data_IF_674956549658
#
_entry.id   IF_674956549658
#
_cell.length_a   1.000
_cell.length_b   1.000
_cell.length_c   1.000
_cell.angle_alpha   90.00
_cell.angle_beta   90.00
_cell.angle_gamma   90.00
#
_symmetry.space_group_name_H-M   'P 1'
#
loop_
_entity.id
_entity.type
_entity.pdbx_description
1 polymer ?
#
# COMPACT_ATOMS: atom_id res chain seq x y z
N UNK A 1 60.85 66.75 -0.36
CA UNK A 1 60.05 65.39 -0.20
C UNK A 1 58.52 65.78 -0.64
N UNK A 2 57.95 64.84 -1.74
CA UNK A 2 56.81 64.82 -2.68
C UNK A 2 56.05 64.06 -2.31
N UNK A 3 54.86 64.73 -1.49
CA UNK A 3 53.74 63.74 -1.17
C UNK A 3 52.65 63.65 -2.28
N UNK A 4 52.68 62.10 -2.58
CA UNK A 4 51.80 61.48 -3.85
C UNK A 4 50.87 61.38 -2.62
N UNK A 5 49.23 61.75 -3.01
CA UNK A 5 48.32 61.15 -2.78
C UNK A 5 47.37 60.62 -3.79
N UNK A 6 47.04 59.07 -3.28
CA UNK A 6 46.27 58.23 -4.38
C UNK A 6 44.62 58.85 -4.12
N UNK A 7 43.80 58.91 -4.94
CA UNK A 7 42.48 58.85 -5.22
C UNK A 7 42.06 57.30 -4.48
N UNK A 8 41.07 57.01 -3.58
CA UNK A 8 40.30 56.12 -3.48
C UNK A 8 38.97 56.23 -4.43
N UNK A 9 38.89 54.82 -5.26
CA UNK A 9 37.87 54.60 -6.26
C UNK A 9 37.16 53.78 -5.38
N UNK A 10 36.05 54.60 -4.69
CA UNK A 10 34.85 53.61 -3.78
C UNK A 10 33.83 52.58 -5.40
N UNK A 11 34.61 51.53 -5.38
CA UNK A 11 33.30 50.84 -6.11
C UNK A 11 31.58 50.37 -5.53
N UNK A 12 30.88 51.04 -5.95
CA UNK A 12 29.38 50.48 -5.29
C UNK A 12 28.65 49.33 -6.39
N UNK A 13 29.00 48.26 -5.10
CA UNK A 13 28.85 46.71 -5.68
C UNK A 13 26.90 46.98 -5.26
N UNK A 14 26.23 47.41 -6.51
CA UNK A 14 24.98 46.98 -6.18
C UNK A 14 24.36 45.70 -6.00
N UNK A 15 23.79 45.10 -4.96
CA UNK A 15 23.68 43.80 -5.05
C UNK A 15 21.94 44.09 -5.20
N UNK A 16 21.83 43.62 -6.59
CA UNK A 16 20.55 43.05 -6.94
C UNK A 16 19.85 42.12 -6.25
N UNK A 17 19.18 42.30 -4.99
CA UNK A 17 18.50 41.27 -4.52
C UNK A 17 17.31 40.28 -5.55
N UNK A 18 17.27 39.19 -6.61
CA UNK A 18 16.08 38.91 -6.72
C UNK A 18 15.06 38.27 -5.74
N UNK A 19 14.14 39.22 -5.52
CA UNK A 19 12.95 38.35 -5.13
C UNK A 19 12.33 37.45 -5.74
N UNK A 20 12.81 35.92 -4.55
CA UNK A 20 12.34 34.88 -5.64
C UNK A 20 11.11 34.78 -4.86
N UNK A 21 9.83 35.01 -5.43
CA UNK A 21 8.56 35.36 -4.88
C UNK A 21 8.06 33.87 -4.48
N UNK A 22 7.54 33.52 -3.42
CA UNK A 22 6.85 31.48 -3.78
C UNK A 22 6.37 31.43 -4.96
N UNK A 23 7.09 30.41 -5.36
CA UNK A 23 6.75 29.47 -7.08
C UNK A 23 5.29 28.80 -6.28
N UNK A 24 4.41 30.00 -7.41
CA UNK A 24 3.31 29.52 -7.12
C UNK A 24 2.82 28.40 -8.12
N UNK A 25 2.81 26.96 -7.28
CA UNK A 25 2.17 25.93 -7.92
C UNK A 25 1.24 26.12 -9.19
N UNK A 26 1.86 26.08 -10.80
CA UNK A 26 1.60 26.19 -11.56
C UNK A 26 0.34 25.48 -11.80
N UNK A 27 -1.43 25.78 -12.57
CA UNK A 27 -2.16 24.97 -12.31
C UNK A 27 -2.24 24.23 -13.60
N UNK A 28 -3.03 23.09 -13.61
CA UNK A 28 -3.08 22.32 -15.00
C UNK A 28 -4.00 22.53 -15.77
N UNK A 29 -2.92 22.88 -17.06
CA UNK A 29 -3.83 23.76 -17.84
C UNK A 29 -4.87 22.51 -18.45
N UNK A 30 -6.11 22.91 -18.93
CA UNK A 30 -7.56 21.91 -19.19
C UNK A 30 -7.97 21.44 -18.13
N UNK A 31 -7.11 21.14 -16.78
CA UNK A 31 -8.20 20.81 -15.63
C UNK A 31 -9.19 21.67 -15.07
N UNK A 32 -10.33 21.03 -14.20
CA UNK A 32 -11.71 21.52 -13.64
C UNK A 32 -10.61 22.02 -12.16
N UNK A 33 -11.62 23.53 -11.52
CA UNK A 33 -11.30 24.41 -10.55
C UNK A 33 -11.52 22.89 -9.51
N UNK A 34 -10.33 22.78 -8.51
CA UNK A 34 -9.42 23.80 -8.11
C UNK A 34 -8.22 23.97 -8.89
N UNK A 35 -7.75 22.53 -9.53
CA UNK A 35 -6.76 21.89 -10.35
C UNK A 35 -6.09 23.07 -11.70
N UNK A 36 -6.86 23.92 -11.94
CA UNK A 36 -6.91 25.10 -12.89
C UNK A 36 -5.74 25.80 -12.62
N UNK A 37 -6.11 26.54 -11.27
CA UNK A 37 -4.79 27.75 -10.63
C UNK A 37 -4.11 26.91 -10.07
N UNK A 38 -3.64 25.67 -9.59
CA UNK A 38 -3.25 25.22 -8.56
C UNK A 38 -3.17 25.10 -6.45
N UNK A 39 -2.13 24.63 -6.62
CA UNK A 39 -2.69 25.06 -4.27
C UNK A 39 -3.04 24.03 -4.07
N UNK A 40 -3.98 22.94 -4.72
CA UNK A 40 -4.67 22.20 -4.12
C UNK A 40 -3.94 21.12 -3.17
N UNK A 41 -4.13 20.92 -2.01
CA UNK A 41 -3.75 20.09 -0.56
C UNK A 41 -4.50 19.03 -0.87
N UNK A 42 -3.33 18.01 -0.44
CA UNK A 42 -4.21 16.63 0.18
C UNK A 42 -3.29 15.82 1.04
N UNK A 43 -3.67 15.86 2.08
CA UNK A 43 -2.97 14.32 3.05
C UNK A 43 -3.41 12.92 2.67
N UNK A 44 -2.50 12.38 2.66
CA UNK A 44 -2.29 10.91 2.93
C UNK A 44 -1.92 10.65 4.35
N UNK A 45 -2.93 9.87 4.78
CA UNK A 45 -3.02 9.15 6.02
C UNK A 45 -3.03 7.98 6.72
N UNK A 46 -1.55 7.34 7.05
CA UNK A 46 -1.90 5.60 6.62
C UNK A 46 -1.87 4.90 8.33
N UNK A 47 -2.44 4.27 8.51
CA UNK A 47 -2.48 3.54 9.97
C UNK A 47 -1.15 2.61 10.01
N UNK A 48 -0.48 2.06 8.95
CA UNK A 48 1.12 1.31 9.28
C UNK A 48 2.15 2.49 8.99
N UNK A 49 3.21 1.67 10.13
CA UNK A 49 4.21 2.81 10.02
C UNK A 49 5.63 2.22 9.17
N UNK A 50 5.29 1.06 8.82
CA UNK A 50 6.31 0.51 7.77
C UNK A 50 5.82 -0.82 6.94
N UNK A 51 6.96 -1.09 6.05
CA UNK A 51 6.72 -2.50 5.34
C UNK A 51 6.71 -1.98 3.68
N UNK A 52 7.09 -2.90 3.16
CA UNK A 52 7.87 -3.07 1.49
C UNK A 52 5.68 -2.28 0.71
N UNK A 53 5.17 -2.64 1.50
CA UNK A 53 3.87 -2.16 0.45
C UNK A 53 3.44 -0.58 1.03
N UNK A 54 3.86 -0.42 1.88
CA UNK A 54 3.43 0.94 2.20
C UNK A 54 4.49 1.81 1.90
N UNK A 55 5.91 1.11 1.45
CA UNK A 55 6.86 2.60 1.02
C UNK A 55 7.15 2.92 -0.97
N UNK A 56 6.01 1.73 -1.31
CA UNK A 56 5.80 1.76 -2.63
C UNK A 56 4.27 2.41 -2.88
N UNK A 57 3.60 1.81 -1.80
CA UNK A 57 2.34 3.02 -2.21
C UNK A 57 2.48 4.47 -1.83
N UNK A 58 3.08 4.84 -1.07
CA UNK A 58 3.62 6.21 -0.64
C UNK A 58 4.28 6.87 -1.99
N UNK A 59 5.32 5.93 -2.56
CA UNK A 59 5.87 6.46 -3.92
C UNK A 59 5.05 6.70 -4.88
N UNK A 60 4.10 5.73 -5.38
CA UNK A 60 3.06 6.09 -5.95
C UNK A 60 1.83 7.28 -5.66
N UNK A 61 1.92 7.24 -4.32
CA UNK A 61 0.94 8.70 -4.14
C UNK A 61 2.02 9.95 -4.49
N UNK A 62 2.82 10.03 -4.05
CA UNK A 62 4.08 11.00 -4.32
C UNK A 62 3.94 11.39 -5.48
N UNK A 63 4.33 10.48 -6.24
CA UNK A 63 4.51 10.24 -8.01
C UNK A 63 3.24 10.69 -8.77
N UNK A 64 1.84 10.67 -8.40
CA UNK A 64 0.66 11.13 -9.32
C UNK A 64 0.49 12.56 -8.80
N UNK A 65 0.61 13.19 -7.00
CA UNK A 65 0.52 14.29 -6.68
C UNK A 65 1.50 14.95 -7.03
N UNK A 66 2.92 14.83 -7.47
CA UNK A 66 3.92 15.61 -8.10
C UNK A 66 3.52 16.11 -9.47
N UNK A 67 2.55 14.77 -10.44
CA UNK A 67 2.16 14.82 -11.44
C UNK A 67 0.81 16.22 -11.88
N UNK A 68 -0.06 16.19 -10.67
CA UNK A 68 -0.94 17.32 -10.21
C UNK A 68 -0.24 18.72 -10.17
N UNK A 69 0.97 18.51 -9.63
CA UNK A 69 1.28 20.10 -8.95
C UNK A 69 0.33 20.00 -7.36
N UNK A 70 0.33 19.02 -6.80
CA UNK A 70 -0.90 18.84 -5.88
C UNK A 70 0.54 19.14 -4.46
N UNK A 71 0.39 19.80 -3.49
CA UNK A 71 0.71 20.05 -1.91
C UNK A 71 0.79 18.75 -1.25
N UNK A 72 1.44 17.76 -1.05
CA UNK A 72 1.04 16.85 -0.81
C UNK A 72 1.55 16.42 0.94
N UNK A 73 0.61 15.93 1.92
CA UNK A 73 1.12 15.55 2.91
C UNK A 73 1.38 14.36 3.23
N UNK A 74 2.19 13.33 3.50
CA UNK A 74 2.58 12.08 4.36
C UNK A 74 2.73 11.95 5.50
N UNK A 75 1.83 11.05 6.44
CA UNK A 75 1.58 10.75 8.06
C UNK A 75 1.17 9.50 7.98
N UNK A 76 1.73 8.81 8.93
CA UNK A 76 2.04 7.72 9.54
C UNK A 76 1.79 7.58 11.20
N UNK A 77 1.46 6.73 11.58
CA UNK A 77 0.41 6.81 12.47
C UNK A 77 0.97 4.96 13.44
N UNK A 78 1.86 5.08 12.70
CA UNK A 78 2.42 3.36 13.36
C UNK A 78 1.85 2.21 14.21
N UNK A 79 0.72 1.81 13.66
CA UNK A 79 -0.22 1.10 14.15
C UNK A 79 -0.57 1.71 15.49
N UNK A 80 -0.96 2.75 15.40
CA UNK A 80 -1.81 3.26 16.37
C UNK A 80 -2.80 4.24 16.38
N UNK A 81 -4.23 3.61 16.13
CA UNK A 81 -5.61 4.25 16.54
C UNK A 81 -5.86 5.79 16.85
N UNK A 82 -5.04 6.15 18.04
CA UNK A 82 -5.31 7.50 17.87
C UNK A 82 -4.30 8.47 17.42
N UNK A 83 -2.90 7.74 16.86
CA UNK A 83 -2.71 8.91 16.27
C UNK A 83 -2.67 8.91 14.63
N UNK A 84 -3.76 7.51 14.14
CA UNK A 84 -4.17 8.03 13.52
C UNK A 84 -5.38 9.14 12.83
N UNK A 85 -6.29 8.90 14.11
CA UNK A 85 -7.48 9.64 14.31
C UNK A 85 -7.13 11.33 14.26
N UNK A 86 -5.90 11.49 15.23
CA UNK A 86 -5.34 13.00 15.69
C UNK A 86 -4.36 13.46 14.00
N UNK A 87 -3.98 12.74 13.29
CA UNK A 87 -3.44 13.13 11.96
C UNK A 87 -4.60 13.67 10.86
N UNK A 88 -5.53 12.57 10.90
CA UNK A 88 -6.69 13.27 10.15
C UNK A 88 -7.35 14.67 10.54
N UNK A 89 -7.63 14.52 12.06
CA UNK A 89 -7.82 16.08 12.76
C UNK A 89 -7.14 17.06 12.38
N UNK A 90 -5.68 17.33 12.25
CA UNK A 90 -4.63 18.27 12.06
C UNK A 90 -4.77 18.08 10.51
N UNK A 91 -5.45 17.20 9.43
CA UNK A 91 -5.57 17.71 8.17
C UNK A 91 -6.72 18.58 7.80
N UNK A 92 -7.76 17.97 9.10
CA UNK A 92 -8.76 19.04 8.56
C UNK A 92 -8.57 20.43 9.48
N UNK A 93 -7.92 20.61 10.47
CA UNK A 93 -7.23 22.18 10.91
C UNK A 93 -6.58 22.76 10.16
N UNK A 94 -5.76 22.15 9.07
CA UNK A 94 -5.27 22.74 8.29
C UNK A 94 -5.93 22.94 6.99
N UNK A 95 -7.18 22.48 6.68
CA UNK A 95 -8.29 22.83 5.51
C UNK A 95 -7.42 21.86 4.48
N UNK A 96 -7.37 21.01 4.11
CA UNK A 96 -6.97 20.39 3.31
C UNK A 96 -7.97 19.92 1.95
N UNK A 97 -7.71 19.80 0.96
CA UNK A 97 -8.80 19.82 -0.08
C UNK A 97 -9.39 18.13 0.15
N UNK A 98 -8.27 17.11 -0.04
CA UNK A 98 -8.51 15.92 0.42
C UNK A 98 -8.34 15.51 1.30
N UNK A 99 -8.89 14.11 1.47
CA UNK A 99 -7.58 13.28 2.50
C UNK A 99 -7.72 11.64 2.07
N UNK A 100 -7.00 11.00 1.92
CA UNK A 100 -6.43 9.72 1.72
C UNK A 100 -6.57 8.82 2.91
N UNK A 101 -7.05 8.29 3.40
CA UNK A 101 -7.49 7.51 4.63
C UNK A 101 -7.08 5.63 4.08
N UNK A 102 -5.48 5.18 4.58
CA UNK A 102 -4.67 4.32 3.95
C UNK A 102 -5.11 3.34 5.10
N UNK A 103 -6.10 2.05 5.14
CA UNK A 103 -5.60 0.95 6.43
C UNK A 103 -6.29 1.83 7.77
N UNK A 104 -6.52 0.88 8.44
CA UNK A 104 -7.20 1.13 9.90
C UNK A 104 -8.23 0.44 10.65
N UNK A 105 -8.56 0.90 11.28
CA UNK A 105 -9.78 0.44 11.97
C UNK A 105 -11.34 1.25 11.94
N UNK A 106 -12.18 0.68 10.91
CA UNK A 106 -13.36 1.40 11.09
C UNK A 106 -14.10 2.02 11.85
N UNK A 107 -14.55 1.55 13.12
CA UNK A 107 -14.52 1.86 14.17
C UNK A 107 -14.16 3.04 15.29
N UNK A 108 -13.33 3.60 14.51
CA UNK A 108 -11.94 4.64 14.89
C UNK A 108 -12.27 6.05 14.32
N UNK A 109 -12.44 5.63 12.90
CA UNK A 109 -11.88 6.22 11.70
C UNK A 109 -13.26 7.01 11.43
N UNK A 110 -14.95 6.16 11.41
CA UNK A 110 -16.00 6.78 10.60
C UNK A 110 -16.34 8.18 11.09
N UNK A 111 -16.48 8.50 12.39
CA UNK A 111 -16.51 9.67 13.06
C UNK A 111 -15.41 11.10 12.29
N UNK A 112 -14.50 10.76 12.59
CA UNK A 112 -13.69 11.82 12.17
C UNK A 112 -13.81 11.83 10.41
N UNK A 113 -13.57 11.04 9.60
CA UNK A 113 -13.65 11.15 8.33
C UNK A 113 -15.42 11.76 7.96
N UNK A 114 -16.37 11.47 8.76
CA UNK A 114 -17.60 12.08 8.84
C UNK A 114 -17.17 13.43 8.96
N UNK A 115 -16.30 14.03 9.97
CA UNK A 115 -16.18 15.59 10.21
C UNK A 115 -15.38 16.01 9.27
N UNK A 116 -14.65 15.41 8.63
CA UNK A 116 -13.51 15.96 7.34
C UNK A 116 -14.82 16.26 6.21
N UNK A 117 -15.97 15.20 6.04
CA UNK A 117 -16.75 15.57 5.08
C UNK A 117 -17.50 16.77 5.44
N UNK A 118 -17.69 17.08 6.82
CA UNK A 118 -18.49 18.25 6.91
C UNK A 118 -18.00 19.23 7.35
N UNK A 119 -16.61 19.33 7.19
CA UNK A 119 -15.67 20.83 6.72
C UNK A 119 -15.58 20.48 5.36
N UNK A 120 -16.20 20.29 4.51
CA UNK A 120 -16.05 20.48 3.07
C UNK A 120 -14.99 19.95 2.68
N UNK A 121 -14.01 18.67 3.44
CA UNK A 121 -12.74 17.93 2.70
C UNK A 121 -13.15 16.66 2.37
N UNK A 122 -12.92 16.33 0.79
CA UNK A 122 -13.24 15.45 -0.24
C UNK A 122 -12.24 13.81 0.76
N UNK A 123 -12.76 13.13 0.67
CA UNK A 123 -12.14 11.93 1.37
C UNK A 123 -12.37 10.66 0.52
N UNK A 124 -11.25 9.86 0.52
CA UNK A 124 -11.30 8.67 -0.09
C UNK A 124 -10.63 7.57 0.94
N UNK A 125 -10.99 6.35 1.12
CA UNK A 125 -10.72 5.21 2.08
C UNK A 125 -10.26 4.30 0.80
N UNK A 126 -8.92 3.79 1.40
CA UNK A 126 -8.38 2.21 0.81
C UNK A 126 -8.32 1.39 1.82
N UNK A 127 -8.37 0.01 1.76
CA UNK A 127 -8.76 -1.19 2.58
C UNK A 127 -8.86 -0.59 3.84
N UNK A 128 -9.91 0.52 4.03
CA UNK A 128 -10.99 0.54 5.37
C UNK A 128 -12.17 0.72 5.14
N UNK A 129 -13.33 -0.16 5.51
CA UNK A 129 -14.72 0.13 5.41
C UNK A 129 -15.46 0.99 6.24
N UNK A 130 -15.33 2.43 5.72
CA UNK A 130 -16.44 3.54 6.34
C UNK A 130 -17.67 3.59 6.13
N UNK A 131 -18.49 2.73 5.43
CA UNK A 131 -19.73 2.78 5.17
C UNK A 131 -20.33 3.66 4.87
N UNK A 132 -19.61 4.63 4.57
CA UNK A 132 -20.31 6.41 4.06
C UNK A 132 -20.03 6.11 2.39
N UNK A 133 -21.23 6.35 1.70
CA UNK A 133 -21.60 6.46 0.40
C UNK A 133 -21.00 7.86 -0.27
N UNK A 134 -20.83 8.79 0.53
CA UNK A 134 -20.10 9.83 -0.04
C UNK A 134 -18.24 9.68 -0.13
N UNK A 135 -17.77 8.61 0.49
CA UNK A 135 -16.51 8.15 0.59
C UNK A 135 -16.19 7.22 -0.64
N UNK A 136 -15.32 7.50 -1.62
CA UNK A 136 -15.00 6.07 -2.54
C UNK A 136 -14.02 4.98 -1.72
N UNK A 137 -14.23 3.82 -1.57
CA UNK A 137 -13.74 2.88 -1.61
C UNK A 137 -12.42 2.36 -2.41
N UNK A 138 -11.31 2.14 -2.38
CA UNK A 138 -10.16 1.59 -3.34
C UNK A 138 -9.62 0.90 -2.18
N UNK A 139 -10.12 -0.29 -3.23
CA UNK A 139 -9.75 -1.76 -2.54
C UNK A 139 -8.71 -2.78 -4.02
N UNK A 140 -8.09 -4.00 -3.45
CA UNK A 140 -7.62 -4.67 -4.01
C UNK A 140 -7.94 -5.86 -5.09
N UNK A 141 -9.44 -6.19 -4.75
CA UNK A 141 -9.94 -7.21 -4.52
C UNK A 141 -9.75 -8.49 -3.97
N UNK A 142 -9.90 -8.30 -2.57
CA UNK A 142 -8.75 -9.19 -1.70
C UNK A 142 -9.39 -10.60 -1.71
N UNK A 143 -10.78 -10.54 -2.22
CA UNK A 143 -10.89 -12.00 -1.92
C UNK A 143 -10.67 -12.89 -3.45
N UNK A 144 -10.59 -12.12 -4.38
CA UNK A 144 -9.74 -13.09 -5.56
C UNK A 144 -8.08 -12.77 -5.09
N UNK A 145 -7.44 -12.36 -4.40
CA UNK A 145 -6.31 -12.04 -3.63
C UNK A 145 -5.73 -13.57 -3.49
N UNK A 146 -6.68 -14.04 -2.37
CA UNK A 146 -6.84 -14.82 -1.80
C UNK A 146 -7.42 -16.29 -2.85
N UNK A 147 -8.39 -16.53 -3.16
CA UNK A 147 -8.52 -17.41 -4.02
C UNK A 147 -7.64 -17.82 -4.94
N UNK A 148 -6.78 -16.78 -5.99
CA UNK A 148 -5.96 -17.09 -6.77
C UNK A 148 -4.82 -18.08 -5.76
N UNK A 149 -4.01 -17.53 -4.54
CA UNK A 149 -2.96 -18.23 -3.93
C UNK A 149 -3.47 -19.98 -3.29
N UNK A 150 -4.86 -19.92 -2.98
CA UNK A 150 -5.69 -21.00 -2.43
C UNK A 150 -5.66 -21.79 -3.58
N UNK A 151 -6.25 -21.51 -4.55
CA UNK A 151 -6.30 -22.25 -5.77
C UNK A 151 -4.71 -22.67 -6.49
N UNK A 152 -4.05 -22.18 -6.32
CA UNK A 152 -2.84 -22.68 -6.59
C UNK A 152 -2.15 -23.46 -5.33
N UNK A 153 -2.40 -23.45 -3.89
CA UNK A 153 -2.36 -24.40 -3.24
C UNK A 153 -2.96 -25.56 -3.34
N UNK A 154 -4.12 -25.55 -3.67
CA UNK A 154 -4.70 -26.60 -4.12
C UNK A 154 -4.60 -27.31 -4.66
N UNK A 155 -3.68 -26.92 -6.14
CA UNK A 155 -3.19 -27.25 -7.80
C UNK A 155 -1.57 -27.68 -6.90
N UNK A 156 -1.40 -26.82 -6.01
CA UNK A 156 0.37 -28.31 -5.87
C UNK A 156 0.02 -29.34 -4.70
N UNK A 157 -0.88 -29.43 -3.71
CA UNK A 157 -0.54 -30.12 -2.43
C UNK A 157 -1.84 -30.76 -2.82
N UNK A 158 -3.23 -30.65 -3.36
CA UNK A 158 -4.19 -31.32 -3.40
C UNK A 158 -5.05 -31.11 -2.27
N UNK A 159 -6.69 -31.57 -2.68
CA UNK A 159 -7.39 -31.38 -1.44
C UNK A 159 -7.02 -32.14 -0.16
N UNK A 160 -7.84 -31.54 1.15
CA UNK A 160 -7.17 -32.20 2.24
C UNK A 160 -6.38 -32.20 2.84
N UNK A 161 -5.31 -30.72 2.68
CA UNK A 161 -4.24 -30.65 3.03
C UNK A 161 -3.89 -29.95 4.36
N UNK A 162 -3.53 -30.15 5.42
CA UNK A 162 -3.48 -29.60 6.74
C UNK A 162 -2.40 -28.33 6.34
N UNK A 163 -3.28 -27.30 7.00
CA UNK A 163 -2.75 -26.00 7.07
C UNK A 163 -2.86 -25.00 8.08
N UNK A 164 -2.27 -24.04 8.19
CA UNK A 164 -2.61 -22.65 9.25
C UNK A 164 -2.66 -21.15 8.50
N UNK A 165 -3.71 -20.37 9.14
CA UNK A 165 -3.09 -19.12 8.32
C UNK A 165 -2.77 -18.30 9.83
N UNK A 166 -2.07 -16.89 8.99
CA UNK A 166 -2.01 -16.33 9.69
C UNK A 166 -2.58 -14.93 9.49
N UNK A 167 -3.21 -14.69 10.68
CA UNK A 167 -4.35 -13.20 10.23
C UNK A 167 -4.60 -12.51 12.33
N UNK A 168 -5.41 -11.86 11.57
CA UNK A 168 -5.88 -11.03 12.48
C UNK A 168 -7.03 -10.25 12.40
N UNK A 169 -7.72 -10.40 13.20
CA UNK A 169 -9.37 -9.75 13.10
C UNK A 169 -9.07 -8.12 13.27
N UNK A 170 -10.56 -7.62 12.28
CA UNK A 170 -10.68 -5.72 12.50
C UNK A 170 -9.84 -5.08 11.58
N UNK A 171 -9.08 -5.93 10.93
CA UNK A 171 -8.51 -5.26 9.37
C UNK A 171 -9.05 -5.77 8.19
N UNK A 172 -10.04 -4.67 7.43
CA UNK A 172 -10.97 -5.06 6.43
C UNK A 172 -9.80 -6.19 5.41
N UNK A 173 -9.30 -5.84 4.75
CA UNK A 173 -8.53 -6.85 3.73
C UNK A 173 -7.67 -8.11 3.87
N UNK A 174 -7.64 -8.34 5.38
CA UNK A 174 -7.34 -9.55 6.51
C UNK A 174 -9.03 -10.46 6.38
N UNK A 175 -9.92 -9.61 6.64
CA UNK A 175 -10.78 -10.37 7.06
C UNK A 175 -11.34 -10.65 5.95
N UNK A 176 -11.44 -9.95 4.99
CA UNK A 176 -12.12 -10.58 3.61
C UNK A 176 -11.67 -11.71 2.76
N UNK A 177 -9.98 -11.68 3.09
CA UNK A 177 -9.20 -12.78 2.81
C UNK A 177 -9.18 -13.67 4.07
N UNK A 178 -9.16 -13.96 4.80
CA UNK A 178 -9.62 -15.31 5.82
C UNK A 178 -10.68 -16.14 5.46
N UNK A 179 -11.74 -14.97 5.24
CA UNK A 179 -13.06 -15.61 4.91
C UNK A 179 -12.86 -16.42 3.87
N UNK A 180 -12.30 -16.17 2.73
CA UNK A 180 -11.96 -16.74 1.38
C UNK A 180 -11.20 -18.71 1.72
N UNK A 181 -10.45 -17.82 2.73
CA UNK A 181 -9.70 -19.10 3.24
C UNK A 181 -10.68 -20.20 3.81
N UNK A 182 -11.39 -19.62 4.89
CA UNK A 182 -12.92 -20.62 5.49
C UNK A 182 -13.31 -20.92 4.34
N UNK A 183 -13.86 -20.53 3.32
CA UNK A 183 -14.48 -20.97 2.11
C UNK A 183 -13.74 -22.13 1.61
N UNK A 184 -12.28 -22.01 1.49
CA UNK A 184 -11.60 -23.17 0.76
C UNK A 184 -11.55 -24.44 1.88
N UNK A 185 -11.25 -24.23 2.92
CA UNK A 185 -11.70 -25.17 4.29
C UNK A 185 -12.46 -26.09 4.10
N UNK A 186 -14.19 -25.06 3.95
CA UNK A 186 -14.81 -26.17 4.06
C UNK A 186 -15.22 -26.78 2.11
N UNK A 187 -14.83 -26.05 1.42
CA UNK A 187 -14.87 -26.76 0.00
C UNK A 187 -14.02 -27.87 -0.58
N UNK A 188 -12.89 -27.65 0.02
CA UNK A 188 -12.12 -29.02 -0.18
C UNK A 188 -11.55 -29.72 1.10
N UNK A 189 -12.03 -29.61 2.03
CA UNK A 189 -11.36 -30.16 3.09
C UNK A 189 -10.28 -30.15 3.77
N UNK A 190 -9.82 -29.01 3.86
CA UNK A 190 -8.58 -28.47 4.24
C UNK A 190 -9.03 -28.57 5.31
N UNK A 191 -7.67 -28.83 6.33
CA UNK A 191 -7.71 -29.27 8.01
C UNK A 191 -7.20 -27.78 8.48
N UNK A 192 -7.68 -26.88 9.18
CA UNK A 192 -7.44 -25.84 9.52
C UNK A 192 -6.38 -25.89 11.28
N UNK A 193 -5.64 -25.94 11.35
CA UNK A 193 -4.93 -26.58 12.94
C UNK A 193 -4.38 -25.52 13.45
N UNK A 194 -4.41 -24.26 13.53
CA UNK A 194 -3.83 -23.27 13.87
C UNK A 194 -4.30 -21.81 13.05
N UNK A 195 -4.40 -20.98 14.21
CA UNK A 195 -4.41 -19.13 13.53
C UNK A 195 -3.89 -18.52 14.06
N UNK A 196 -3.00 -17.86 13.62
CA UNK A 196 -2.06 -16.77 14.22
C UNK A 196 -1.49 -15.61 14.25
N UNK A 197 -1.17 -14.34 14.47
CA UNK A 197 -1.00 -13.18 14.03
C UNK A 197 -0.41 -12.06 15.11
N UNK A 198 0.18 -11.13 14.58
CA UNK A 198 0.33 -9.59 15.03
C UNK A 198 0.32 -8.67 14.76
N UNK A 199 -0.29 -7.56 14.72
CA UNK A 199 -0.07 -6.52 13.81
C UNK A 199 0.79 -5.28 15.05
N UNK A 200 2.15 -4.92 14.50
CA UNK A 200 2.84 -4.32 15.24
C UNK A 200 3.52 -3.68 14.61
N UNK A 201 5.19 -2.63 15.11
CA UNK A 201 6.33 -2.35 14.92
C UNK A 201 7.10 -3.35 13.79
N UNK A 202 7.05 -4.55 14.45
CA UNK A 202 8.10 -5.98 13.83
C UNK A 202 7.13 -7.45 13.49
N UNK A 203 6.58 -6.74 12.54
CA UNK A 203 5.39 -7.86 12.12
C UNK A 203 6.04 -9.48 11.66
N UNK A 204 7.15 -9.13 11.27
CA UNK A 204 7.93 -10.19 10.23
C UNK A 204 8.38 -10.89 11.27
N UNK A 205 9.26 -10.30 12.16
CA UNK A 205 10.52 -10.90 13.82
C UNK A 205 8.93 -11.76 14.33
N UNK A 206 8.15 -11.14 15.34
CA UNK A 206 6.83 -11.65 15.79
C UNK A 206 6.47 -12.84 15.47
N UNK A 207 5.82 -12.53 13.90
CA UNK A 207 5.17 -13.61 13.16
C UNK A 207 5.73 -14.90 13.19
N UNK A 208 7.64 -15.13 12.74
CA UNK A 208 8.33 -15.89 12.61
C UNK A 208 8.64 -17.04 14.28
N UNK A 209 8.77 -16.09 15.44
CA UNK A 209 8.29 -16.55 16.43
C UNK A 209 7.22 -17.60 17.00
N UNK A 210 6.03 -16.96 16.28
CA UNK A 210 4.75 -17.30 16.70
C UNK A 210 4.59 -18.79 16.01
N UNK A 211 4.93 -18.66 14.58
CA UNK A 211 4.97 -19.77 13.80
C UNK A 211 6.14 -20.97 13.83
N UNK A 212 7.16 -20.65 14.78
CA UNK A 212 7.65 -21.65 15.66
C UNK A 212 7.11 -22.22 16.42
N UNK A 213 6.47 -21.47 17.22
CA UNK A 213 5.75 -22.17 18.31
C UNK A 213 4.63 -23.34 17.47
N UNK A 214 3.70 -22.75 16.97
CA UNK A 214 2.95 -23.16 15.57
C UNK A 214 3.81 -24.65 15.01
N UNK A 215 4.57 -24.40 14.28
CA UNK A 215 4.91 -25.63 13.59
C UNK A 215 5.55 -26.52 14.57
N UNK A 216 6.22 -26.42 15.81
CA UNK A 216 6.61 -27.29 16.50
C UNK A 216 5.21 -28.17 17.08
N UNK A 217 4.47 -27.31 17.58
CA UNK A 217 2.83 -27.92 18.37
C UNK A 217 2.22 -28.86 16.52
N UNK A 218 2.16 -28.33 15.79
CA UNK A 218 1.68 -29.00 14.88
C UNK A 218 2.28 -29.33 13.53
N UNK A 219 3.14 -30.35 13.93
CA UNK A 219 4.31 -31.10 12.91
C UNK A 219 3.63 -31.26 11.55
N UNK A 220 2.20 -31.67 11.10
CA UNK A 220 1.80 -32.01 10.32
C UNK A 220 1.12 -31.07 9.03
N UNK A 221 1.33 -29.59 9.42
CA UNK A 221 1.05 -28.42 8.94
C UNK A 221 1.90 -28.51 7.62
N UNK A 222 1.35 -28.64 6.64
CA UNK A 222 1.82 -28.46 5.27
C UNK A 222 1.61 -27.13 4.34
N UNK A 223 0.78 -26.57 4.59
CA UNK A 223 0.11 -25.46 4.11
C UNK A 223 0.16 -24.04 5.18
N UNK A 224 0.49 -22.63 4.96
CA UNK A 224 0.67 -21.46 5.48
C UNK A 224 -0.08 -20.47 4.76
N UNK A 225 -1.19 -20.04 4.93
CA UNK A 225 -1.35 -18.94 4.07
C UNK A 225 -1.67 -18.18 4.71
N UNK A 226 -0.55 -16.65 3.98
CA UNK A 226 -0.48 -15.53 4.77
C UNK A 226 -0.59 -14.52 3.99
N UNK A 227 -1.93 -13.76 4.51
CA UNK A 227 -2.80 -12.82 3.50
C UNK A 227 -2.27 -11.37 3.71
N UNK A 228 -1.35 -11.29 3.80
CA UNK A 228 0.35 -9.96 4.14
C UNK A 228 1.43 -10.63 3.63
N UNK A 229 1.95 -9.42 3.35
CA UNK A 229 3.64 -9.71 2.67
C UNK A 229 4.58 -9.93 3.72
N UNK A 230 4.20 -8.65 5.20
CA UNK A 230 4.96 -9.15 6.16
C UNK A 230 4.43 -10.28 7.28
N UNK A 231 3.51 -10.57 7.13
CA UNK A 231 3.28 -12.12 7.46
C UNK A 231 3.87 -13.37 6.81
N UNK A 232 3.95 -13.53 5.45
CA UNK A 232 4.78 -14.19 4.83
C UNK A 232 6.28 -14.27 4.80
N UNK A 233 7.12 -13.08 5.00
CA UNK A 233 8.51 -12.65 5.35
C UNK A 233 8.76 -13.09 6.65
N UNK A 234 7.82 -13.09 7.89
CA UNK A 234 7.86 -13.62 9.02
C UNK A 234 7.67 -15.46 9.09
N UNK A 235 6.78 -16.08 8.11
CA UNK A 235 6.61 -17.11 8.48
C UNK A 235 7.80 -18.10 7.46
N UNK A 236 8.56 -17.11 6.19
CA UNK A 236 9.40 -17.99 5.41
C UNK A 236 10.73 -18.02 6.57
N UNK A 237 10.98 -16.93 7.62
CA UNK A 237 11.96 -16.65 8.70
C UNK A 237 11.76 -17.95 9.27
N UNK A 238 10.66 -18.92 9.95
CA UNK A 238 10.55 -19.41 10.69
C UNK A 238 10.63 -20.96 10.61
N UNK A 239 10.33 -20.94 8.88
CA UNK A 239 10.76 -22.19 7.91
C UNK A 239 12.02 -22.52 8.06
N UNK A 240 12.36 -21.65 8.00
CA UNK A 240 13.91 -21.72 7.45
C UNK A 240 14.81 -22.32 8.58
N UNK A 241 14.74 -21.21 10.09
CA UNK A 241 15.20 -21.41 10.55
C UNK A 241 14.75 -23.02 11.06
N UNK A 242 14.02 -23.38 10.98
CA UNK A 242 13.60 -24.90 11.12
C UNK A 242 14.07 -26.22 10.27
N UNK A 243 14.12 -25.38 8.88
CA UNK A 243 14.64 -26.33 7.97
C UNK A 243 13.95 -27.04 7.75
N UNK A 244 12.51 -26.87 7.38
CA UNK A 244 11.41 -27.55 7.13
C UNK A 244 10.37 -26.73 5.78
N UNK A 245 11.60 -26.39 5.14
CA UNK A 245 11.13 -25.88 3.60
C UNK A 245 10.49 -27.16 2.63
N UNK A 246 11.33 -27.73 2.60
CA UNK A 246 10.86 -28.64 2.13
C UNK A 246 9.40 -29.43 2.21
N UNK A 247 9.15 -29.46 3.44
CA UNK A 247 7.80 -29.92 3.69
C UNK A 247 6.71 -29.01 3.89
N UNK A 248 6.52 -27.64 4.87
CA UNK A 248 5.89 -26.74 5.02
C UNK A 248 6.28 -25.34 3.89
N UNK A 249 5.13 -24.87 2.99
CA UNK A 249 5.12 -24.00 1.94
C UNK A 249 3.98 -23.11 1.87
N UNK A 250 4.10 -22.13 1.68
CA UNK A 250 3.81 -20.85 1.98
C UNK A 250 2.66 -19.75 0.90
N UNK A 251 2.16 -19.60 0.79
CA UNK A 251 0.99 -19.11 0.01
C UNK A 251 0.31 -18.17 0.52
N UNK A 252 0.84 -16.54 -0.16
CA UNK A 252 0.75 -15.12 0.36
C UNK A 252 -0.07 -14.18 -1.11
N UNK A 253 0.27 -12.87 0.47
CA UNK A 253 -0.23 -11.76 -0.80
C UNK A 253 0.23 -11.17 -0.61
N UNK A 254 0.60 -9.99 -1.38
CA UNK A 254 1.22 -8.65 -1.74
C UNK A 254 2.26 -9.07 -2.42
N UNK A 255 3.64 -8.37 -3.01
CA UNK A 255 4.57 -8.50 -3.78
C UNK A 255 5.86 -7.13 -3.67
N UNK A 256 6.59 -7.11 -3.24
CA UNK A 256 7.82 -5.93 -2.96
C UNK A 256 9.27 -7.17 -3.47
N UNK A 257 9.71 -6.20 -4.17
CA UNK A 257 11.29 -6.80 -4.46
C UNK A 257 11.89 -7.64 -3.47
N UNK A 258 11.64 -6.67 -2.15
CA UNK A 258 12.56 -8.10 -1.42
C UNK A 258 11.44 -9.47 -1.12
N UNK A 259 10.52 -9.51 -1.29
CA UNK A 259 9.56 -10.75 -1.68
C UNK A 259 9.82 -11.94 -2.72
N UNK A 260 10.37 -10.93 -3.95
CA UNK A 260 10.50 -11.90 -5.07
C UNK A 260 12.01 -12.34 -4.47
N UNK A 261 13.14 -11.91 -4.03
CA UNK A 261 13.95 -12.18 -3.39
C UNK A 261 13.84 -13.58 -2.24
N UNK A 262 13.42 -13.05 -1.39
CA UNK A 262 12.97 -14.15 -0.71
C UNK A 262 12.11 -15.62 -1.28
N UNK A 263 11.35 -14.99 -2.32
CA UNK A 263 10.61 -16.24 -3.44
C UNK A 263 11.48 -16.90 -4.04
N UNK A 264 13.03 -16.22 -4.26
CA UNK A 264 13.90 -17.15 -5.41
C UNK A 264 14.68 -17.60 -5.22
N UNK A 265 15.05 -17.21 -3.83
CA UNK A 265 15.97 -18.36 -3.07
C UNK A 265 16.18 -19.64 -3.35
N UNK A 266 17.56 -19.97 -2.97
CA UNK A 266 17.49 -21.62 -3.18
C UNK A 266 16.50 -22.11 -2.22
N UNK A 267 15.49 -23.27 -2.76
CA UNK A 267 14.78 -24.28 -1.41
C UNK A 267 13.85 -23.37 -0.78
N UNK A 268 12.82 -22.21 -1.28
CA UNK A 268 12.61 -21.37 -0.71
C UNK A 268 11.45 -22.41 -0.75
N UNK A 269 10.37 -21.76 1.12
CA UNK A 269 8.87 -22.27 0.86
C UNK A 269 7.77 -21.73 0.16
N UNK A 270 8.32 -20.20 -0.17
CA UNK A 270 7.28 -19.46 -0.31
C UNK A 270 7.19 -19.53 -2.23
N UNK A 271 6.12 -20.10 -2.80
CA UNK A 271 5.71 -21.08 -3.71
C UNK A 271 4.77 -19.84 -4.70
N UNK A 272 3.54 -18.98 -4.13
CA UNK A 272 2.93 -18.12 -4.98
C UNK A 272 2.45 -16.84 -3.90
N UNK A 273 2.55 -15.92 -4.54
CA UNK A 273 1.64 -14.82 -4.04
C UNK A 273 0.39 -14.12 -4.91
N UNK A 274 -0.20 -13.28 -4.67
CA UNK A 274 -1.56 -12.78 -5.90
C UNK A 274 -0.99 -11.34 -5.05
N UNK A 275 -0.97 -10.10 -5.97
CA UNK A 275 -0.80 -8.77 -6.11
C UNK A 275 -1.34 -8.19 -6.79
N UNK A 276 -1.37 -6.66 -6.59
CA UNK A 276 -1.30 -5.55 -7.20
C UNK A 276 0.19 -4.47 -7.41
N UNK A 277 0.13 -3.98 -7.81
CA UNK A 277 1.32 -3.07 -7.67
C UNK A 277 0.71 -1.74 -6.82
N UNK A 278 1.25 -2.15 -5.53
CA UNK A 278 1.24 -0.90 -4.45
C UNK A 278 1.30 0.23 -5.15
N UNK A 279 2.55 0.88 -5.83
CA UNK A 279 2.26 2.24 -6.55
C UNK A 279 1.49 3.03 -7.19
N UNK A 280 1.44 1.26 -7.98
CA UNK A 280 -0.01 1.88 -8.87
C UNK A 280 -1.43 2.28 -8.14
N UNK A 281 -1.70 1.35 -6.71
CA UNK A 281 -2.65 1.60 -5.91
C UNK A 281 -2.47 2.96 -5.07
N UNK A 282 -1.50 3.47 -5.22
CA UNK A 282 -0.85 5.19 -4.44
C UNK A 282 -1.82 5.77 -5.37
N UNK A 283 -1.02 6.18 -6.62
CA UNK A 283 -1.71 7.22 -7.85
C UNK A 283 -3.05 6.53 -7.81
N UNK A 284 -3.90 5.49 -8.16
CA UNK A 284 -5.23 5.59 -7.78
C UNK A 284 -6.01 6.19 -6.70
N UNK A 285 -5.46 6.11 -5.53
CA UNK A 285 -5.67 6.67 -4.82
C UNK A 285 -5.90 8.45 -4.55
N UNK A 286 -4.47 8.60 -5.16
CA UNK A 286 -4.30 10.37 -5.19
C UNK A 286 -5.74 10.49 -6.35
N UNK A 287 -5.63 9.93 -7.65
CA UNK A 287 -6.67 10.17 -8.80
C UNK A 287 -7.79 10.24 -8.29
N UNK A 288 -8.64 9.34 -7.48
CA UNK A 288 -9.03 9.18 -6.96
C UNK A 288 -10.26 10.34 -6.30
N UNK A 289 -9.37 11.14 -4.98
CA UNK A 289 -9.41 11.78 -4.43
C UNK A 289 -9.34 13.23 -4.97
N UNK A 290 -8.58 13.32 -6.08
CA UNK A 290 -8.66 14.38 -6.89
C UNK A 290 -9.70 14.83 -8.31
N UNK A 291 -10.14 13.54 -8.48
CA UNK A 291 -11.67 13.64 -9.16
C UNK A 291 -12.88 13.86 -8.51
N UNK A 292 -13.02 13.54 -6.81
CA UNK A 292 -13.47 14.35 -5.54
C UNK A 292 -13.63 15.65 -5.57
N UNK A 293 -12.49 16.43 -5.47
CA UNK A 293 -12.03 17.55 -4.95
C UNK A 293 -12.55 17.95 -6.43
N UNK A 294 -12.38 17.58 -7.81
CA UNK A 294 -13.08 18.60 -9.17
C UNK A 294 -14.63 18.23 -9.31
N UNK A 295 -15.55 17.35 -8.14
CA UNK A 295 -16.91 17.67 -7.88
C UNK A 295 -17.27 16.38 -9.09
N UNK A 296 -16.01 15.47 -9.66
CA UNK A 296 -16.18 14.04 -10.57
C UNK A 296 -16.23 13.01 -9.51
N UNK A 297 -17.46 12.19 -8.79
CA UNK A 297 -17.04 11.77 -8.38
C UNK A 297 -16.88 10.00 -9.16
N UNK A 298 -15.95 9.74 -8.94
CA UNK A 298 -15.14 8.44 -9.06
C UNK A 298 -16.11 6.81 -9.11
N UNK A 299 -17.11 7.43 -8.38
CA UNK A 299 -17.49 5.77 -7.73
C UNK A 299 -17.29 5.47 -6.30
N UNK A 300 -18.76 4.59 -5.90
CA UNK A 300 -18.34 4.03 -4.68
C UNK A 300 -17.50 2.98 -4.31
N UNK A 301 -16.89 2.33 -5.72
CA UNK A 301 -16.21 1.10 -5.24
C UNK A 301 -14.99 1.25 -6.13
N UNK A 302 -13.99 1.61 -6.16
CA UNK A 302 -12.49 1.87 -7.20
C UNK A 302 -11.81 0.38 -6.71
N UNK A 303 -11.69 -0.53 -7.66
CA UNK A 303 -11.34 -1.91 -7.51
C UNK A 303 -10.14 -2.06 -8.81
N UNK A 304 -9.08 -2.54 -8.19
CA UNK A 304 -7.84 -3.35 -8.47
C UNK A 304 -8.29 -4.67 -8.93
N UNK A 305 -7.88 -5.46 -9.86
CA UNK A 305 -7.51 -6.83 -10.10
C UNK A 305 -6.09 -7.50 -9.61
N UNK A 306 -5.88 -8.09 -8.99
CA UNK A 306 -4.85 -8.85 -8.48
C UNK A 306 -4.31 -9.87 -10.03
N UNK A 307 -3.21 -9.69 -9.70
CA UNK A 307 -2.56 -11.12 -10.60
C UNK A 307 -1.66 -12.16 -9.58
N UNK A 308 -1.71 -12.88 -10.08
CA UNK A 308 -1.03 -14.25 -9.28
C UNK A 308 0.33 -14.38 -9.78
N UNK A 309 1.34 -14.71 -9.58
CA UNK A 309 2.87 -14.79 -9.34
C UNK A 309 3.36 -15.73 -8.97
N UNK A 310 3.74 -16.71 -9.27
CA UNK A 310 4.32 -17.87 -8.93
C UNK A 310 5.73 -17.56 -8.71
N UNK A 311 6.70 -19.20 -7.92
CA UNK A 311 7.91 -18.90 -7.67
C UNK A 311 8.25 -19.35 -8.85
N UNK A 312 8.09 -20.00 -9.52
CA UNK A 312 8.63 -21.12 -11.18
C UNK A 312 8.20 -19.76 -12.21
N UNK A 313 6.96 -18.59 -12.32
CA UNK A 313 7.06 -17.37 -13.13
C UNK A 313 8.31 -16.60 -12.75
N UNK A 314 9.05 -16.78 -11.62
CA UNK A 314 10.06 -15.22 -11.22
C UNK A 314 11.24 -16.21 -11.75
N UNK A 315 11.14 -17.29 -11.19
CA UNK A 315 12.59 -18.06 -12.10
C UNK A 315 12.73 -18.13 -13.26
N UNK A 316 11.90 -18.77 -13.62
CA UNK A 316 11.78 -18.92 -15.54
C UNK A 316 11.79 -17.75 -16.14
N UNK A 317 11.69 -16.28 -15.17
CA UNK A 317 11.45 -15.46 -16.76
C UNK A 317 12.68 -14.05 -16.26
N UNK A 318 13.57 -15.05 -15.20
CA UNK A 318 14.62 -14.17 -14.22
C UNK A 318 14.43 -12.59 -13.54
N UNK A 319 12.75 -12.79 -12.93
CA UNK A 319 12.65 -11.77 -12.73
C UNK A 319 12.93 -11.37 -11.13
N UNK A 320 14.06 -10.10 -10.56
CA UNK A 320 14.52 -10.11 -9.79
C UNK A 320 14.00 -8.51 -9.04
N UNK A 321 13.18 -7.94 -9.54
CA UNK A 321 12.98 -6.86 -9.05
C UNK A 321 11.17 -6.59 -9.61
N UNK A 322 10.77 -5.66 -8.95
CA UNK A 322 8.92 -5.26 -9.04
C UNK A 322 9.33 -4.70 -10.54
N UNK A 323 10.27 -4.31 -10.88
CA UNK A 323 10.42 -3.47 -12.43
C UNK A 323 10.65 -4.38 -13.04
N UNK A 324 11.27 -5.54 -13.14
CA UNK A 324 11.43 -6.73 -14.41
C UNK A 324 10.00 -7.26 -14.22
N UNK A 325 9.21 -7.42 -12.96
CA UNK A 325 7.88 -7.85 -12.86
C UNK A 325 6.98 -7.13 -13.56
N UNK A 326 6.81 -5.69 -13.86
CA UNK A 326 6.09 -5.04 -14.33
C UNK A 326 6.80 -4.65 -15.69
N UNK A 327 7.96 -5.31 -16.47
CA UNK A 327 7.90 -5.42 -18.18
C UNK A 327 7.52 -6.97 -18.31
N UNK A 328 7.33 -7.90 -17.75
CA UNK A 328 6.67 -9.06 -17.63
C UNK A 328 5.30 -9.06 -17.58
N UNK A 329 4.51 -8.35 -16.24
CA UNK A 329 2.77 -8.86 -16.52
C UNK A 329 2.69 -7.26 -16.76
N UNK A 330 1.29 -7.25 -17.88
CA UNK A 330 1.26 -5.46 -18.29
C UNK A 330 0.06 -5.18 -16.90
N UNK A 331 -0.65 -6.22 -15.86
CA UNK A 331 -1.31 -5.98 -14.85
C UNK A 331 -0.70 -5.39 -14.10
N UNK A 332 1.14 -4.81 -13.80
CA UNK A 332 1.83 -4.30 -12.90
C UNK A 332 2.15 -3.22 -13.26
N UNK A 333 1.85 -2.49 -14.67
CA UNK A 333 2.73 -1.44 -15.30
C UNK A 333 1.60 -0.29 -15.17
N UNK A 334 0.24 -0.35 -14.97
CA UNK A 334 -0.45 0.86 -15.08
C UNK A 334 -1.79 0.41 -14.33
N UNK A 335 -2.86 1.38 -13.75
CA UNK A 335 -4.38 0.77 -14.06
C UNK A 335 -4.61 2.18 -14.86
N UNK A 336 -6.14 2.26 -15.67
CA UNK A 336 -7.27 3.01 -15.97
C UNK A 336 -8.00 3.75 -14.62
N UNK A 337 -7.97 2.88 -13.51
CA UNK A 337 -8.83 3.02 -12.66
C UNK A 337 -8.61 4.73 -11.83
N UNK A 338 -9.91 5.35 -12.55
CA UNK A 338 -10.01 6.65 -11.20
C UNK A 338 -8.88 7.78 -12.52
N UNK A 339 -9.26 7.86 -13.53
CA UNK A 339 -8.66 8.42 -14.68
C UNK A 339 -9.55 9.29 -15.11
N UNK A 340 -9.16 10.70 -15.74
CA UNK A 340 -10.21 11.53 -17.03
C UNK A 340 -8.66 12.25 -17.54
N UNK A 341 -8.97 12.70 -18.52
CA UNK A 341 -8.23 13.52 -19.77
C UNK A 341 -7.61 14.54 -19.18
N UNK A 342 -7.69 15.07 -18.34
CA UNK A 342 -6.96 15.95 -17.84
C UNK A 342 -6.05 15.46 -16.44
N UNK A 343 -6.03 14.28 -16.18
CA UNK A 343 -4.99 13.50 -15.33
C UNK A 343 -4.27 13.10 -15.86
N UNK A 344 -3.02 13.58 -15.82
CA UNK A 344 -1.66 13.38 -16.20
C UNK A 344 -1.36 12.02 -15.64
N UNK A 345 -0.47 10.89 -15.97
CA UNK A 345 0.33 10.11 -15.85
C UNK A 345 1.27 10.27 -14.69
N UNK A 346 1.34 9.48 -13.78
CA UNK A 346 2.62 10.08 -12.57
C UNK A 346 3.70 9.04 -13.34
N UNK A 347 4.80 10.38 -13.55
CA UNK A 347 6.21 10.05 -13.52
C UNK A 347 7.31 9.62 -13.11
#
# INVERSE_FOLDING_TARGET
MKHVTRPLFAAAVAATFALCGPAQAQGLKGAPAPFDKGGVKIAAVSFLGAGDWLQAFEAGVKRQADALGVKLTLSQARNDNDTQRNLIQQAINLRVDGIIINNGRPEVLKDIAQKALDAGIKVVAYDVNLDNPKIPQIEQSDADMARLVLEQAVKDKGKGFTGGAVYVAGFAPLDRRYAVWKEFAGKYGLKEKAVWGVVNDTVPASVADQTKAVLRANPDIAVVFTPWGEFAKGVKLAIDELGVSKKVKIYGVDISTADIQLMTEPDSAWMATAATNAAVVGEVAVRAVSLAIAGQFPGRSVMLKPTLVTRDDLLKNKIATIEDLQKKFSAFQKSDAATAAWIPAGK
#
